data_IF_918893254352
#
_entry.id   IF_918893254352
#
_cell.length_a   1.000
_cell.length_b   1.000
_cell.length_c   1.000
_cell.angle_alpha   90.00
_cell.angle_beta   90.00
_cell.angle_gamma   90.00
#
_symmetry.space_group_name_H-M   'P 1'
#
loop_
_entity.id
_entity.type
_entity.pdbx_description
1 polymer ?
#
# COMPACT_ATOMS: atom_id res chain seq x y z
N UNK A 1 10.70 66.90 34.78
CA UNK A 1 11.70 65.86 34.63
C UNK A 1 10.81 64.57 33.73
N UNK A 2 11.20 64.65 32.38
CA UNK A 2 9.71 63.74 31.59
C UNK A 2 11.06 63.00 31.19
N UNK A 3 10.74 61.40 31.90
CA UNK A 3 10.98 60.07 31.16
C UNK A 3 10.40 59.74 30.00
N UNK A 4 11.06 59.37 28.63
CA UNK A 4 10.83 58.88 27.50
C UNK A 4 10.90 57.14 27.61
N UNK A 5 10.27 56.76 27.73
CA UNK A 5 9.95 55.10 27.58
C UNK A 5 9.91 54.66 25.88
N UNK A 6 10.98 54.12 25.25
CA UNK A 6 11.37 53.65 23.80
C UNK A 6 10.80 52.34 24.17
N UNK A 7 10.09 52.11 23.12
CA UNK A 7 9.70 50.73 22.93
C UNK A 7 10.76 50.24 21.95
N UNK A 8 11.06 49.13 21.92
CA UNK A 8 11.85 48.61 20.87
C UNK A 8 11.52 48.27 19.73
N UNK A 9 11.72 48.52 18.44
CA UNK A 9 11.07 48.02 17.25
C UNK A 9 11.82 46.55 17.02
N UNK A 10 10.82 45.69 16.65
CA UNK A 10 11.66 44.57 16.21
C UNK A 10 11.63 44.63 14.45
N UNK A 11 12.99 44.53 14.14
CA UNK A 11 13.22 44.69 13.06
C UNK A 11 12.87 43.58 12.17
N UNK A 12 12.78 43.66 10.97
CA UNK A 12 11.84 42.48 9.90
C UNK A 12 13.05 42.01 9.14
N UNK A 13 13.59 40.94 10.18
CA UNK A 13 14.53 40.06 9.19
C UNK A 13 14.46 38.63 8.96
N UNK A 14 13.65 38.16 9.44
CA UNK A 14 12.84 36.44 8.74
C UNK A 14 12.21 36.36 7.52
N UNK A 15 12.16 37.81 6.29
CA UNK A 15 10.97 37.23 4.96
C UNK A 15 12.10 37.42 4.14
N UNK A 16 13.58 37.15 4.26
CA UNK A 16 14.61 37.14 3.20
C UNK A 16 15.33 35.19 2.85
N UNK A 17 14.85 34.37 3.28
CA UNK A 17 15.41 33.28 3.49
C UNK A 17 14.80 32.32 2.05
N UNK A 18 13.77 32.64 2.11
CA UNK A 18 12.92 31.79 0.72
C UNK A 18 12.74 32.33 -0.80
N UNK A 19 13.41 33.21 -1.08
CA UNK A 19 13.76 33.82 -2.61
C UNK A 19 14.71 33.61 -3.13
N UNK A 20 15.86 32.85 -2.47
CA UNK A 20 16.94 32.66 -3.35
C UNK A 20 17.77 31.33 -3.75
N UNK A 21 16.64 30.12 -3.97
CA UNK A 21 16.93 29.34 -4.71
C UNK A 21 16.39 28.82 -5.81
N UNK A 22 15.66 29.89 -6.69
CA UNK A 22 14.72 29.22 -7.79
C UNK A 22 15.33 29.90 -9.22
N UNK A 23 16.27 30.76 -9.30
CA UNK A 23 16.42 30.97 -10.61
C UNK A 23 17.71 30.17 -11.53
N UNK A 24 17.62 29.48 -12.34
CA UNK A 24 18.61 28.99 -13.08
C UNK A 24 18.32 27.85 -13.94
N UNK A 25 17.41 27.38 -14.44
CA UNK A 25 17.43 26.36 -15.69
C UNK A 25 16.14 26.56 -16.00
N UNK A 26 16.08 27.67 -17.31
CA UNK A 26 14.65 27.46 -17.56
C UNK A 26 14.97 28.28 -18.77
N UNK A 27 15.47 27.68 -19.96
CA UNK A 27 15.79 27.89 -21.40
C UNK A 27 15.71 26.95 -22.06
N UNK A 28 14.79 25.76 -22.41
CA UNK A 28 14.28 25.15 -23.92
C UNK A 28 12.94 24.21 -23.30
N UNK A 29 12.44 24.95 -23.87
CA UNK A 29 10.53 23.93 -24.27
C UNK A 29 9.63 24.51 -23.75
N UNK A 30 8.75 25.57 -24.48
CA UNK A 30 6.82 25.81 -24.69
C UNK A 30 6.35 25.96 -23.27
N UNK A 31 6.71 27.67 -23.35
CA UNK A 31 4.96 27.85 -22.92
C UNK A 31 3.89 27.25 -21.71
N UNK A 32 4.35 26.89 -20.52
CA UNK A 32 3.48 26.64 -19.11
C UNK A 32 3.77 27.50 -17.47
N UNK A 33 4.65 27.84 -17.29
CA UNK A 33 5.15 28.31 -16.55
C UNK A 33 4.41 29.39 -15.31
N UNK A 34 3.38 30.54 -16.24
CA UNK A 34 2.87 31.64 -15.42
C UNK A 34 1.21 30.94 -14.68
N UNK A 35 0.90 29.56 -15.37
CA UNK A 35 -0.53 29.56 -14.62
C UNK A 35 -0.83 28.76 -13.62
N UNK A 36 0.82 28.05 -13.73
CA UNK A 36 0.72 26.98 -12.26
C UNK A 36 1.32 27.84 -11.29
N UNK A 37 2.23 29.04 -11.09
CA UNK A 37 2.39 30.01 -10.59
C UNK A 37 1.27 30.64 -9.69
N UNK A 38 -0.06 31.06 -10.76
CA UNK A 38 -0.95 31.55 -10.11
C UNK A 38 -1.55 30.66 -8.76
N UNK A 39 -2.10 29.79 -9.80
CA UNK A 39 -2.52 28.49 -8.82
C UNK A 39 -1.92 27.95 -7.72
N UNK A 40 -0.60 27.59 -7.92
CA UNK A 40 0.11 27.48 -6.43
C UNK A 40 0.38 28.32 -5.37
N UNK A 41 0.27 29.85 -5.80
CA UNK A 41 -0.35 31.11 -4.82
C UNK A 41 -1.31 31.09 -3.84
N UNK A 42 -2.21 30.77 -4.58
CA UNK A 42 -3.73 30.57 -4.45
C UNK A 42 -3.81 29.49 -3.09
N UNK A 43 -3.39 28.15 -3.93
CA UNK A 43 -3.41 27.19 -2.78
C UNK A 43 -2.75 27.27 -1.50
N UNK A 44 -1.33 27.93 -1.39
CA UNK A 44 -0.53 28.07 -0.45
C UNK A 44 -1.13 29.40 0.53
N UNK A 45 -2.16 30.21 0.43
CA UNK A 45 -2.44 30.90 0.48
C UNK A 45 -4.02 30.82 1.44
N UNK A 46 -4.46 30.04 0.49
CA UNK A 46 -5.94 29.78 1.02
C UNK A 46 -6.87 28.33 0.84
N UNK A 47 -5.83 27.92 1.22
CA UNK A 47 -6.42 26.24 1.35
C UNK A 47 -7.04 25.89 0.16
N UNK A 48 -7.42 26.57 -0.65
CA UNK A 48 -8.98 26.59 -1.61
C UNK A 48 -8.47 26.65 -3.19
N UNK A 49 -8.60 25.24 -3.70
CA UNK A 49 -7.92 25.61 -4.91
C UNK A 49 -8.83 24.73 -5.93
N UNK A 50 -10.36 24.78 -5.88
CA UNK A 50 -10.80 23.71 -7.16
C UNK A 50 -11.01 23.88 -8.31
N UNK A 51 -10.70 22.32 -9.13
CA UNK A 51 -10.51 22.52 -10.78
C UNK A 51 -9.25 23.26 -11.39
N UNK A 52 -8.52 23.74 -10.05
CA UNK A 52 -6.75 24.55 -10.33
C UNK A 52 -6.11 23.60 -11.33
N UNK A 53 -5.46 24.03 -12.19
CA UNK A 53 -3.99 23.82 -13.04
C UNK A 53 -2.71 22.76 -12.12
N UNK A 54 -2.91 22.34 -11.61
CA UNK A 54 -1.44 22.05 -10.99
C UNK A 54 -0.78 20.82 -11.64
N UNK A 55 -1.20 20.66 -13.38
CA UNK A 55 -0.33 19.54 -13.53
C UNK A 55 1.17 19.57 -13.53
N UNK A 56 2.11 18.71 -13.16
CA UNK A 56 3.49 18.77 -13.49
C UNK A 56 3.43 19.82 -11.85
N UNK A 57 2.82 19.67 -11.21
CA UNK A 57 3.16 21.05 -10.19
C UNK A 57 4.16 19.97 -8.87
N UNK A 58 5.73 20.55 -8.37
CA UNK A 58 6.31 20.10 -7.44
C UNK A 58 5.53 20.52 -6.15
N UNK A 59 5.18 19.63 -5.88
CA UNK A 59 4.60 19.64 -4.02
C UNK A 59 5.12 18.52 -3.39
N UNK A 60 5.98 18.18 -3.03
CA UNK A 60 6.88 17.44 -2.55
C UNK A 60 6.93 18.40 -0.48
N UNK A 61 6.34 17.15 -0.04
CA UNK A 61 6.59 17.85 1.36
C UNK A 61 5.71 18.83 2.02
N UNK A 62 4.76 18.74 0.80
CA UNK A 62 3.67 20.13 1.20
C UNK A 62 2.72 19.53 2.30
N UNK A 63 2.06 20.78 3.04
CA UNK A 63 1.64 20.93 4.26
C UNK A 63 0.28 21.39 3.79
N UNK A 64 -0.78 19.83 3.34
CA UNK A 64 -1.96 20.13 2.70
C UNK A 64 -3.38 19.62 2.55
N UNK A 65 -2.74 19.35 4.63
CA UNK A 65 -4.16 18.80 5.38
C UNK A 65 -5.52 20.11 5.29
N UNK A 66 -6.68 19.15 5.02
CA UNK A 66 -8.28 19.69 4.85
C UNK A 66 -8.22 20.86 3.14
N UNK A 67 -7.10 20.43 2.75
CA UNK A 67 -6.88 21.53 1.28
C UNK A 67 -8.08 20.80 0.72
N UNK A 68 -8.93 22.06 -0.23
CA UNK A 68 -10.12 22.01 -1.15
C UNK A 68 -9.21 21.70 -2.83
N UNK A 69 -9.04 20.47 -2.88
CA UNK A 69 -8.73 20.46 -4.38
C UNK A 69 -9.69 19.48 -5.53
N UNK A 70 -10.87 20.35 -5.32
CA UNK A 70 -11.54 19.46 -5.80
C UNK A 70 -11.72 19.57 -7.48
N UNK A 71 -12.08 18.51 -8.49
CA UNK A 71 -11.83 18.46 -9.51
C UNK A 71 -10.21 19.18 -10.16
N UNK A 72 -9.30 19.44 -9.18
CA UNK A 72 -8.42 20.28 -9.69
C UNK A 72 -7.41 19.05 -10.76
N UNK A 73 -6.55 19.43 -11.58
CA UNK A 73 -5.86 19.04 -12.06
C UNK A 73 -4.17 18.79 -11.74
N UNK A 74 -3.75 17.69 -11.50
CA UNK A 74 -2.33 17.13 -10.64
C UNK A 74 -2.32 16.63 -11.82
N UNK A 75 -2.22 16.22 -12.61
CA UNK A 75 -1.42 14.89 -13.58
C UNK A 75 0.36 15.43 -13.47
N UNK A 76 0.98 14.23 -12.92
CA UNK A 76 2.07 14.02 -12.92
C UNK A 76 2.71 15.24 -12.13
N UNK A 77 1.87 15.72 -10.93
CA UNK A 77 2.21 16.43 -10.25
C UNK A 77 2.98 15.53 -9.40
N UNK A 78 4.36 16.07 -8.65
CA UNK A 78 4.66 15.76 -7.44
C UNK A 78 4.74 15.63 -6.03
N UNK A 79 3.58 15.02 -5.06
CA UNK A 79 2.97 14.73 -3.99
C UNK A 79 3.68 13.72 -3.08
N UNK A 80 5.30 13.74 -3.39
CA UNK A 80 5.72 12.48 -3.03
C UNK A 80 5.47 13.12 -1.44
N UNK A 81 5.63 12.72 0.09
CA UNK A 81 5.39 12.58 1.23
C UNK A 81 4.33 14.17 1.88
N UNK A 82 3.90 14.46 0.80
CA UNK A 82 2.68 15.33 1.06
C UNK A 82 1.44 15.12 2.61
N UNK A 83 1.71 15.64 2.95
CA UNK A 83 0.41 16.37 4.07
C UNK A 83 -0.79 16.13 3.30
N UNK A 84 -2.15 15.23 3.19
CA UNK A 84 -3.22 15.28 2.14
C UNK A 84 -4.41 15.51 3.19
N UNK A 85 -4.07 14.71 4.40
CA UNK A 85 -4.75 14.39 5.79
C UNK A 85 -6.42 15.54 5.77
N UNK A 86 -7.55 14.59 5.12
CA UNK A 86 -9.29 15.23 5.22
C UNK A 86 -9.06 15.75 3.96
N UNK A 87 -8.10 16.20 2.95
CA UNK A 87 -7.97 16.89 1.44
C UNK A 87 -8.97 16.29 0.97
N UNK A 88 -9.77 17.25 0.20
CA UNK A 88 -10.69 17.16 -0.79
C UNK A 88 -10.14 16.70 -1.92
N UNK A 89 -10.27 15.56 -2.81
CA UNK A 89 -9.90 15.42 -3.92
C UNK A 89 -10.85 14.99 -5.09
N UNK A 90 -12.30 14.86 -4.21
CA UNK A 90 -12.98 14.17 -5.18
C UNK A 90 -13.21 14.93 -6.74
N UNK A 91 -13.06 13.99 -7.66
CA UNK A 91 -13.22 14.33 -9.38
C UNK A 91 -11.98 14.79 -9.67
N UNK A 92 -10.97 15.21 -8.83
CA UNK A 92 -9.70 15.52 -9.40
C UNK A 92 -8.70 14.30 -10.36
N UNK A 93 -8.33 14.80 -11.17
CA UNK A 93 -7.09 14.12 -11.91
C UNK A 93 -5.78 13.82 -11.10
N UNK A 94 -5.31 12.64 -10.93
CA UNK A 94 -4.51 12.68 -10.22
C UNK A 94 -3.37 11.55 -11.37
N UNK A 95 -3.80 11.65 -12.44
CA UNK A 95 -3.14 10.28 -13.14
C UNK A 95 -1.82 10.43 -13.36
N UNK A 96 -0.79 9.82 -13.05
CA UNK A 96 0.19 9.61 -13.04
C UNK A 96 1.04 10.12 -11.91
N UNK A 97 0.46 10.96 -11.09
CA UNK A 97 0.94 11.75 -9.99
C UNK A 97 1.90 10.75 -8.77
N UNK A 98 2.91 11.17 -8.63
CA UNK A 98 3.66 10.94 -7.41
C UNK A 98 3.04 11.49 -5.85
N UNK A 99 2.27 9.92 -5.13
CA UNK A 99 1.59 10.44 -3.72
C UNK A 99 2.83 9.28 -3.27
N UNK A 100 3.95 8.89 -3.63
CA UNK A 100 5.37 8.18 -2.83
C UNK A 100 4.82 8.11 -1.20
N UNK A 101 5.01 7.43 -0.68
CA UNK A 101 4.68 8.05 1.36
C UNK A 101 3.92 8.95 1.52
N UNK A 102 3.00 9.81 0.85
CA UNK A 102 2.01 10.45 1.38
C UNK A 102 1.14 10.65 2.42
N UNK A 103 0.64 10.84 3.42
CA UNK A 103 -0.82 11.08 4.03
C UNK A 103 -1.74 11.27 3.46
N UNK A 104 -2.68 10.23 3.33
CA UNK A 104 -4.06 10.74 2.44
C UNK A 104 -5.05 10.62 3.73
N UNK A 105 -5.13 10.30 4.93
CA UNK A 105 -5.75 9.64 5.98
C UNK A 105 -7.17 10.60 5.98
N UNK A 106 -8.63 10.19 6.00
CA UNK A 106 -9.58 10.50 5.43
C UNK A 106 -9.66 11.78 4.19
N UNK A 107 -9.26 11.48 3.75
CA UNK A 107 -9.44 12.22 2.03
C UNK A 107 -10.32 11.66 1.59
N UNK A 108 -10.93 12.46 0.80
CA UNK A 108 -11.99 11.98 0.09
C UNK A 108 -11.03 12.09 -1.57
N UNK A 109 -11.37 10.92 -2.17
CA UNK A 109 -10.97 10.68 -3.51
C UNK A 109 -12.00 10.48 -4.40
N UNK A 110 -13.28 9.91 -4.29
CA UNK A 110 -14.78 10.02 -5.18
C UNK A 110 -14.23 10.58 -6.39
N UNK A 111 -15.09 9.93 -7.49
CA UNK A 111 -14.49 9.91 -9.02
C UNK A 111 -13.54 10.68 -8.98
N UNK A 112 -12.00 9.99 -8.37
CA UNK A 112 -11.09 10.95 -8.76
C UNK A 112 -10.36 10.12 -9.37
N UNK A 113 -9.59 10.40 -10.63
CA UNK A 113 -8.61 9.44 -11.66
C UNK A 113 -7.44 9.20 -11.11
N UNK A 114 -7.16 8.07 -10.89
CA UNK A 114 -5.61 7.48 -10.05
C UNK A 114 -5.14 6.56 -11.43
N UNK A 115 -5.43 6.78 -12.63
CA UNK A 115 -4.46 5.88 -13.70
C UNK A 115 -2.85 5.88 -13.28
N UNK A 116 -2.09 5.23 -13.24
CA UNK A 116 -1.11 5.13 -13.25
C UNK A 116 -0.52 6.20 -11.81
N UNK A 117 -1.23 6.44 -11.11
CA UNK A 117 -1.03 7.30 -9.61
C UNK A 117 0.22 6.00 -8.93
N UNK A 118 1.30 6.58 -8.44
CA UNK A 118 1.94 5.98 -7.25
C UNK A 118 1.91 6.16 -6.13
N UNK A 119 1.22 5.66 -5.31
CA UNK A 119 0.17 5.62 -3.75
C UNK A 119 1.47 4.59 -3.19
N UNK A 120 2.75 3.96 -3.47
CA UNK A 120 3.56 3.11 -2.64
C UNK A 120 3.35 3.93 -1.25
N UNK A 121 3.65 3.25 -0.31
CA UNK A 121 4.04 3.51 1.27
C UNK A 121 2.92 4.32 1.63
N UNK A 122 2.05 4.85 0.85
CA UNK A 122 1.01 6.05 1.02
C UNK A 122 0.35 5.85 2.52
N UNK A 123 -0.55 6.52 3.19
CA UNK A 123 -1.39 6.33 4.18
C UNK A 123 -2.52 6.41 3.58
N UNK A 124 -3.63 5.43 3.46
CA UNK A 124 -4.79 5.92 2.74
C UNK A 124 -5.51 5.59 4.17
N UNK A 125 -5.68 5.09 5.58
CA UNK A 125 -6.31 5.26 6.68
C UNK A 125 -7.61 6.42 6.45
N UNK A 126 -9.04 5.34 6.33
CA UNK A 126 -10.29 6.38 6.39
C UNK A 126 -10.47 7.11 5.05
N UNK A 127 -9.38 7.09 3.80
CA UNK A 127 -9.76 7.76 2.73
C UNK A 127 -10.71 7.28 2.05
N UNK A 128 -11.72 7.70 1.52
CA UNK A 128 -12.96 7.13 0.71
C UNK A 128 -12.74 7.74 -0.96
N UNK A 129 -12.78 5.95 -1.57
CA UNK A 129 -12.56 5.40 -2.58
C UNK A 129 -14.08 4.72 -3.34
N UNK A 130 -13.62 5.12 -4.68
CA UNK A 130 -14.94 4.02 -5.57
C UNK A 130 -14.20 2.70 -5.64
N UNK A 131 -15.05 2.15 -5.66
CA UNK A 131 -14.81 0.61 -6.02
C UNK A 131 -13.86 0.54 -7.44
N UNK A 132 -13.06 -0.69 -6.90
CA UNK A 132 -11.86 -0.07 -8.47
C UNK A 132 -11.48 0.95 -9.00
N UNK A 133 -10.94 2.53 -8.19
CA UNK A 133 -9.85 3.45 -8.00
C UNK A 133 -9.36 2.51 -8.45
N UNK A 134 -8.29 1.71 -7.76
CA UNK A 134 -6.92 0.84 -7.63
C UNK A 134 -6.69 0.53 -8.69
N UNK A 135 -7.22 -0.03 -9.48
CA UNK A 135 -6.87 -1.01 -10.64
C UNK A 135 -5.86 -0.77 -11.20
N UNK A 136 -5.36 0.60 -11.45
CA UNK A 136 -4.74 0.92 -12.73
C UNK A 136 -3.48 1.83 -11.48
N UNK A 137 -3.32 1.96 -10.48
CA UNK A 137 -2.51 2.79 -9.44
C UNK A 137 -1.46 1.51 -8.98
N UNK A 138 -0.33 2.20 -8.21
CA UNK A 138 0.53 1.54 -7.77
C UNK A 138 0.01 1.69 -6.59
N UNK A 139 -0.12 0.67 -5.30
CA UNK A 139 -0.46 1.32 -3.96
C UNK A 139 0.18 -0.10 -3.09
N UNK A 140 1.28 -0.57 -3.53
CA UNK A 140 1.76 -1.79 -3.14
C UNK A 140 2.35 -0.84 -1.64
N UNK A 141 2.29 -1.23 -0.40
CA UNK A 141 2.97 -0.69 0.82
C UNK A 141 1.80 0.31 1.46
N UNK A 142 0.95 0.41 0.50
CA UNK A 142 0.26 1.30 1.12
C UNK A 142 -0.72 0.94 2.53
N UNK A 143 -1.01 1.76 3.02
CA UNK A 143 -1.71 1.38 4.32
C UNK A 143 -3.22 1.71 4.87
N UNK A 144 -4.20 1.27 5.06
CA UNK A 144 -5.64 1.80 5.75
C UNK A 144 -6.41 1.28 4.64
N UNK A 145 -6.22 0.69 3.60
CA UNK A 145 -6.69 0.31 2.36
C UNK A 145 -7.87 -0.48 2.92
N UNK A 146 -8.90 -0.50 2.40
CA UNK A 146 -10.01 -1.29 2.69
C UNK A 146 -10.18 -2.37 1.68
N UNK A 147 -9.81 -3.73 2.02
CA UNK A 147 -9.65 -5.12 1.29
C UNK A 147 -10.79 -4.70 0.16
N UNK A 148 -11.91 -4.15 0.79
CA UNK A 148 -13.69 -4.46 -0.02
C UNK A 148 -13.92 -3.53 -1.55
N UNK A 149 -12.63 -2.36 -1.85
CA UNK A 149 -12.86 -1.78 -2.70
C UNK A 149 -11.66 -2.56 -4.01
N UNK A 150 -10.84 -3.72 -3.48
CA UNK A 150 -9.94 -4.47 -4.31
C UNK A 150 -10.97 -5.99 -4.66
N UNK A 151 -10.08 -6.38 -6.04
CA UNK A 151 -10.59 -7.30 -6.90
C UNK A 151 -9.51 -8.30 -5.90
N UNK A 152 -10.33 -9.66 -6.38
CA UNK A 152 -9.47 -10.89 -5.61
C UNK A 152 -8.03 -11.01 -6.14
N UNK A 153 -7.85 -10.75 -7.59
CA UNK A 153 -6.22 -10.96 -8.36
C UNK A 153 -5.78 -9.67 -6.91
N UNK A 154 -5.61 -8.35 -7.13
CA UNK A 154 -5.14 -7.54 -6.09
C UNK A 154 -5.26 -8.06 -4.84
N UNK A 155 -5.84 -8.63 -4.33
CA UNK A 155 -6.30 -8.95 -2.49
C UNK A 155 -4.59 -9.80 -3.11
N UNK A 156 -4.38 -10.86 -3.63
CA UNK A 156 -3.74 -12.35 -3.79
C UNK A 156 -2.49 -11.51 -3.92
N UNK A 157 -2.35 -10.57 -4.50
CA UNK A 157 -0.90 -9.85 -5.37
C UNK A 157 -0.30 -9.76 -3.59
N UNK A 158 -0.87 -8.72 -3.68
CA UNK A 158 -0.75 -8.03 -1.72
C UNK A 158 -0.75 -9.02 -1.22
N UNK A 159 -1.12 -9.76 -1.30
CA UNK A 159 -0.30 -10.87 -0.02
C UNK A 159 1.08 -11.35 -0.42
N UNK A 160 1.01 -11.79 -1.20
CA UNK A 160 2.05 -12.66 -2.32
C UNK A 160 3.25 -11.37 -1.97
N UNK A 161 3.41 -9.89 -2.82
CA UNK A 161 4.23 -9.14 -2.33
C UNK A 161 4.56 -9.09 -0.17
N UNK A 162 3.53 -9.02 0.41
CA UNK A 162 3.90 -8.59 1.38
C UNK A 162 4.58 -9.68 2.09
N UNK A 163 4.37 -11.17 1.97
CA UNK A 163 5.48 -12.82 2.39
C UNK A 163 6.86 -12.35 1.43
N UNK A 164 7.09 -12.12 0.33
CA UNK A 164 8.19 -11.87 0.07
C UNK A 164 9.30 -10.60 0.76
N UNK A 165 8.62 -9.90 1.35
CA UNK A 165 8.77 -8.93 2.17
C UNK A 165 8.87 -9.48 3.75
N UNK A 166 8.84 -10.52 4.05
CA UNK A 166 8.77 -11.13 4.71
C UNK A 166 7.83 -10.72 6.05
N UNK A 167 7.11 -9.60 5.74
CA UNK A 167 5.81 -9.13 6.46
C UNK A 167 4.57 -10.09 6.79
N UNK A 168 4.97 -11.36 7.43
CA UNK A 168 4.19 -12.34 7.18
C UNK A 168 2.56 -11.95 7.94
N UNK A 169 2.41 -11.56 9.00
CA UNK A 169 0.97 -10.91 9.50
C UNK A 169 0.41 -10.36 8.57
N UNK A 170 0.78 -9.24 7.67
CA UNK A 170 0.16 -8.65 6.80
C UNK A 170 -0.51 -9.71 5.44
N UNK A 171 0.59 -10.31 5.65
CA UNK A 171 0.24 -11.36 4.21
C UNK A 171 -0.68 -12.17 4.31
N UNK A 172 -0.81 -12.52 5.55
CA UNK A 172 -2.61 -13.18 6.53
C UNK A 172 -3.34 -12.96 6.02
N UNK A 173 -3.10 -11.30 6.66
CA UNK A 173 -4.50 -10.55 5.90
C UNK A 173 -4.79 -10.99 5.31
N UNK A 174 -3.85 -10.14 3.89
CA UNK A 174 -4.42 -10.47 2.57
C UNK A 174 -4.85 -11.14 1.56
N UNK A 175 -4.40 -12.51 2.09
CA UNK A 175 -5.24 -13.82 1.65
C UNK A 175 -6.10 -14.05 2.37
N UNK A 176 -6.58 -14.02 3.78
CA UNK A 176 -7.84 -13.82 4.51
C UNK A 176 -8.93 -13.26 3.76
N UNK A 177 -8.39 -11.53 2.84
CA UNK A 177 -9.59 -10.63 2.41
C UNK A 177 -9.89 -11.29 1.20
N UNK A 178 -8.63 -11.97 0.34
CA UNK A 178 -8.77 -12.88 -1.11
C UNK A 178 -9.28 -13.66 -0.82
N UNK A 179 -9.61 -14.80 -0.31
CA UNK A 179 -10.52 -15.51 0.27
C UNK A 179 -11.80 -15.73 0.29
N UNK A 180 -12.03 -14.60 1.31
CA UNK A 180 -13.49 -14.40 1.48
C UNK A 180 -14.28 -13.51 0.15
N UNK A 181 -13.03 -12.90 -0.73
CA UNK A 181 -13.60 -12.54 -1.98
C UNK A 181 -13.76 -13.64 -3.11
N UNK A 182 -13.44 -14.36 -2.87
CA UNK A 182 -13.52 -15.77 -4.06
C UNK A 182 -13.28 -17.09 -2.73
N UNK A 183 -13.70 -17.65 -2.22
CA UNK A 183 -13.34 -18.92 -1.50
C UNK A 183 -13.29 -20.00 -2.16
N UNK A 184 -13.65 -20.13 -3.18
CA UNK A 184 -13.24 -21.55 -4.37
C UNK A 184 -11.87 -21.22 -5.25
N UNK A 185 -11.07 -20.19 -4.75
CA UNK A 185 -9.66 -19.59 -5.26
C UNK A 185 -8.95 -20.52 -4.25
N UNK A 186 -8.47 -21.78 -5.03
CA UNK A 186 -7.37 -22.82 -3.62
C UNK A 186 -6.26 -22.39 -3.79
N UNK A 187 -5.65 -21.61 -4.92
CA UNK A 187 -4.37 -20.77 -4.51
C UNK A 187 -3.81 -20.25 -3.37
N UNK A 188 -5.09 -19.47 -3.36
CA UNK A 188 -4.75 -18.08 -1.73
C UNK A 188 -5.17 -18.98 -0.26
N UNK A 189 -6.01 -19.91 -0.53
CA UNK A 189 -5.93 -21.37 0.84
C UNK A 189 -4.08 -21.66 0.86
N UNK A 190 -3.69 -22.19 -0.16
CA UNK A 190 -2.33 -22.73 -0.06
C UNK A 190 -1.49 -21.46 0.46
N UNK A 191 -1.63 -19.93 -0.65
CA UNK A 191 -0.51 -19.29 -0.04
C UNK A 191 -0.72 -19.08 1.61
N UNK A 192 -2.06 -18.86 2.02
CA UNK A 192 -2.22 -18.61 3.61
C UNK A 192 -1.60 -19.62 4.43
N UNK A 193 -1.99 -20.77 4.12
CA UNK A 193 -1.61 -21.78 5.15
C UNK A 193 -0.25 -21.87 4.90
N UNK A 194 0.87 -21.36 3.70
CA UNK A 194 2.23 -21.87 3.72
C UNK A 194 2.67 -20.37 4.74
N UNK A 195 1.88 -19.29 4.69
CA UNK A 195 2.27 -18.02 5.03
C UNK A 195 1.77 -18.17 6.90
N UNK A 196 1.05 -18.59 7.63
CA UNK A 196 0.80 -19.34 8.67
C UNK A 196 1.51 -20.66 9.20
N UNK A 197 1.99 -20.89 8.11
CA UNK A 197 3.07 -22.31 8.89
C UNK A 197 4.42 -21.93 9.45
N UNK A 198 5.10 -19.96 8.27
CA UNK A 198 6.11 -19.37 8.78
C UNK A 198 5.74 -18.72 10.00
N UNK A 199 4.08 -18.27 10.50
CA UNK A 199 3.81 -17.95 11.60
C UNK A 199 3.95 -19.00 13.27
N UNK A 200 3.75 -20.23 12.77
CA UNK A 200 3.61 -21.35 13.52
C UNK A 200 2.14 -21.22 14.14
N UNK A 201 1.25 -21.01 13.45
CA UNK A 201 -0.01 -21.46 13.47
C UNK A 201 -0.43 -22.88 12.33
N UNK A 202 -0.29 -23.86 13.39
CA UNK A 202 0.20 -25.43 12.70
C UNK A 202 -0.81 -25.61 12.68
N UNK A 203 -2.15 -25.62 13.51
CA UNK A 203 -3.46 -25.49 12.73
C UNK A 203 -4.49 -25.48 12.10
N UNK A 204 -4.32 -23.85 12.56
CA UNK A 204 -5.03 -23.27 11.04
C UNK A 204 -4.36 -23.33 9.92
N UNK A 205 -2.97 -23.62 9.57
CA UNK A 205 -1.98 -23.56 8.12
C UNK A 205 -2.77 -25.23 7.92
N UNK A 206 -2.89 -26.50 8.38
CA UNK A 206 -2.79 -27.57 8.24
C UNK A 206 -4.59 -27.61 7.72
N UNK A 207 -5.63 -27.06 8.81
CA UNK A 207 -6.97 -26.75 8.04
C UNK A 207 -7.12 -26.18 6.78
N UNK A 208 -6.35 -24.70 6.09
CA UNK A 208 -5.92 -24.82 5.40
C UNK A 208 -5.41 -25.11 3.84
N UNK A 209 -4.56 -25.67 4.45
CA UNK A 209 -4.17 -26.97 3.46
C UNK A 209 -5.06 -28.34 2.78
N UNK A 210 -5.83 -28.38 4.15
CA UNK A 210 -6.93 -29.49 3.84
C UNK A 210 -7.71 -28.85 3.23
N UNK A 211 -8.42 -27.93 2.90
CA UNK A 211 -9.39 -26.75 2.59
C UNK A 211 -9.10 -26.75 1.14
N UNK A 212 -7.50 -26.71 0.97
CA UNK A 212 -7.04 -26.03 -0.37
C UNK A 212 -6.80 -27.65 -1.47
N UNK A 213 -6.79 -28.90 -0.71
CA UNK A 213 -6.55 -30.37 -1.19
C UNK A 213 -8.16 -30.44 -1.38
N UNK A 214 -9.49 -29.88 -0.57
CA UNK A 214 -10.69 -30.82 -1.30
C UNK A 214 -11.21 -29.91 -2.51
N UNK A 215 -10.61 -28.71 -2.53
CA UNK A 215 -11.20 -27.55 -3.98
C UNK A 215 -10.10 -28.09 -5.19
N UNK A 216 -8.56 -28.37 -4.99
CA UNK A 216 -7.71 -29.46 -6.06
C UNK A 216 -8.79 -30.66 -6.54
N UNK A 217 -8.89 -31.47 -5.74
CA UNK A 217 -9.87 -32.69 -5.89
C UNK A 217 -10.46 -32.44 -6.58
N UNK A 218 -11.59 -31.26 -6.18
CA UNK A 218 -12.84 -31.09 -6.86
C UNK A 218 -12.80 -30.83 -8.55
N UNK A 219 -11.39 -30.11 -8.86
CA UNK A 219 -10.93 -29.52 -10.17
C UNK A 219 -10.49 -31.12 -10.70
N UNK A 220 -10.46 -31.96 -10.24
CA UNK A 220 -9.19 -33.31 -10.44
C UNK A 220 -8.15 -33.36 -10.54
N UNK A 221 -7.87 -32.45 -9.54
CA UNK A 221 -6.07 -32.25 -9.80
C UNK A 221 -5.53 -33.00 -8.13
N UNK A 222 -6.07 -34.66 -8.42
CA UNK A 222 -5.72 -35.50 -7.54
C UNK A 222 -4.10 -35.77 -6.77
N UNK A 223 -3.31 -35.21 -7.57
CA UNK A 223 -1.85 -35.30 -7.57
C UNK A 223 -1.33 -34.18 -6.53
N UNK A 224 -1.96 -32.86 -6.57
CA UNK A 224 -1.92 -31.72 -5.93
C UNK A 224 -2.43 -31.83 -4.28
N UNK A 225 -4.03 -32.44 -4.74
CA UNK A 225 -4.89 -32.74 -3.57
C UNK A 225 -3.90 -33.60 -2.79
N UNK A 226 -3.40 -34.84 -2.81
CA UNK A 226 -2.78 -35.70 -2.16
C UNK A 226 -1.60 -34.81 -1.26
N UNK A 227 -0.96 -34.02 -1.98
CA UNK A 227 0.44 -33.67 -1.45
C UNK A 227 -0.19 -32.53 -0.62
N UNK A 228 -0.88 -31.82 -0.35
CA UNK A 228 -1.79 -30.85 0.41
C UNK A 228 -2.41 -31.81 1.53
N UNK A 229 -2.57 -32.42 1.33
CA UNK A 229 -3.10 -33.30 2.95
C UNK A 229 -2.28 -34.15 2.96
N UNK A 230 -0.51 -34.48 2.62
CA UNK A 230 0.35 -34.98 3.23
C UNK A 230 0.98 -33.56 3.88
N UNK A 231 1.61 -32.68 3.87
CA UNK A 231 1.79 -31.15 4.23
C UNK A 231 0.56 -30.78 5.57
N UNK A 232 -0.55 -31.20 5.24
CA UNK A 232 -1.18 -30.95 6.85
C UNK A 232 -1.13 -31.63 7.66
N UNK A 233 -0.89 -32.90 7.23
CA UNK A 233 -0.30 -34.07 8.23
C UNK A 233 1.32 -33.79 8.92
N UNK A 234 1.97 -33.40 8.44
CA UNK A 234 3.30 -33.45 8.73
C UNK A 234 3.54 -32.11 10.08
N UNK A 235 2.57 -30.42 9.32
CA UNK A 235 2.72 -29.84 9.87
C UNK A 235 1.92 -29.62 11.40
N UNK A 236 1.13 -30.54 11.50
CA UNK A 236 -0.02 -31.18 12.49
C UNK A 236 0.81 -32.10 13.58
N UNK A 237 2.02 -33.00 12.69
CA UNK A 237 2.85 -34.10 13.37
C UNK A 237 3.79 -33.43 14.06
N UNK A 238 4.87 -31.98 13.26
CA UNK A 238 5.63 -31.20 13.88
C UNK A 238 5.12 -30.33 15.12
N UNK A 239 3.96 -30.59 15.45
CA UNK A 239 3.57 -30.40 16.96
C UNK A 239 3.58 -31.16 17.94
N UNK A 240 3.12 -32.35 17.87
CA UNK A 240 3.67 -33.36 18.86
C UNK A 240 4.98 -34.19 19.34
N UNK A 241 6.17 -33.42 18.65
CA UNK A 241 7.47 -33.62 19.16
C UNK A 241 7.74 -32.64 20.34
N UNK A 242 7.74 -33.07 21.54
CA UNK A 242 8.13 -32.18 22.68
C UNK A 242 9.46 -31.73 22.35
N UNK A 243 10.32 -30.35 22.16
CA UNK A 243 11.31 -30.05 22.36
C UNK A 243 12.19 -30.51 23.52
N UNK A 244 13.11 -31.76 23.48
CA UNK A 244 13.72 -32.27 24.29
C UNK A 244 14.78 -30.80 24.52
N UNK A 245 14.81 -30.27 25.51
CA UNK A 245 15.78 -29.93 26.42
C UNK A 245 17.43 -29.56 25.55
N UNK A 246 17.52 -28.78 24.91
CA UNK A 246 18.89 -28.62 24.65
C UNK A 246 18.73 -27.22 23.99
N UNK A 247 19.85 -26.35 24.66
CA UNK A 247 20.54 -25.26 24.36
C UNK A 247 19.89 -24.42 23.05
N UNK A 248 19.73 -24.79 22.36
CA UNK A 248 19.00 -24.00 20.69
C UNK A 248 18.42 -23.83 20.22
N UNK A 249 17.56 -22.58 20.82
CA UNK A 249 16.58 -21.75 20.23
C UNK A 249 16.87 -21.65 18.58
N UNK A 250 15.76 -22.38 17.62
CA UNK A 250 15.90 -21.77 16.54
C UNK A 250 15.81 -22.82 15.05
N UNK A 251 16.29 -24.21 15.65
CA UNK A 251 16.95 -25.00 14.67
C UNK A 251 15.01 -26.23 14.11
N UNK A 252 15.01 -26.58 14.95
CA UNK A 252 13.73 -27.64 14.91
C UNK A 252 12.86 -27.05 14.23
N UNK A 253 11.93 -25.69 14.81
CA UNK A 253 10.61 -25.12 14.02
C UNK A 253 11.34 -24.83 12.69
N UNK A 254 12.49 -24.72 12.11
CA UNK A 254 13.16 -24.48 11.25
C UNK A 254 12.93 -25.44 10.05
N UNK A 255 13.67 -26.85 10.60
CA UNK A 255 13.29 -27.76 9.49
C UNK A 255 12.31 -28.30 9.49
N UNK A 256 11.00 -28.04 10.83
CA UNK A 256 9.99 -28.63 9.89
C UNK A 256 8.73 -27.92 8.76
N UNK A 257 8.80 -26.70 9.11
CA UNK A 257 8.56 -25.67 7.74
C UNK A 257 9.57 -25.79 6.83
N UNK A 258 10.94 -26.04 6.03
CA UNK A 258 11.71 -25.84 5.70
C UNK A 258 11.07 -27.15 4.60
N UNK A 259 10.52 -28.54 6.01
CA UNK A 259 10.37 -29.37 4.85
C UNK A 259 9.55 -29.53 4.27
N UNK A 260 8.23 -29.37 5.06
CA UNK A 260 7.19 -28.76 4.18
C UNK A 260 7.13 -27.95 2.81
N UNK A 261 8.33 -26.90 3.06
CA UNK A 261 8.03 -26.23 1.49
C UNK A 261 8.72 -26.26 0.84
N UNK A 262 9.56 -27.77 1.02
CA UNK A 262 10.25 -28.39 -0.45
C UNK A 262 9.42 -29.33 -0.99
N UNK A 263 8.98 -30.25 0.07
CA UNK A 263 8.22 -31.07 -1.16
C UNK A 263 6.98 -30.33 -1.43
N UNK A 264 6.66 -29.18 -1.01
CA UNK A 264 5.43 -28.42 -1.89
C UNK A 264 5.94 -27.23 -3.07
N UNK A 265 7.22 -27.33 -3.30
CA UNK A 265 7.93 -26.06 -3.78
C UNK A 265 6.99 -26.18 -5.41
N UNK A 266 7.21 -27.25 -5.96
CA UNK A 266 6.32 -26.56 -7.23
C UNK A 266 4.91 -25.87 -7.19
N UNK A 267 3.86 -26.40 -6.04
CA UNK A 267 2.49 -25.54 -5.95
C UNK A 267 2.93 -24.34 -4.69
N UNK A 268 3.75 -24.46 -3.99
CA UNK A 268 4.42 -23.11 -3.60
C UNK A 268 4.74 -21.90 -4.50
N UNK A 269 5.77 -22.60 -5.65
CA UNK A 269 5.78 -21.99 -6.87
C UNK A 269 4.21 -21.31 -7.38
N UNK A 270 3.25 -21.69 -7.93
CA UNK A 270 1.84 -21.57 -8.18
C UNK A 270 1.10 -20.44 -7.31
N UNK A 271 0.91 -21.12 -5.94
CA UNK A 271 0.82 -19.77 -4.78
C UNK A 271 1.29 -18.51 -4.89
N UNK A 272 2.21 -18.27 -4.90
CA UNK A 272 3.27 -17.05 -4.97
C UNK A 272 3.75 -16.55 -6.20
N UNK A 273 2.90 -16.66 -7.36
CA UNK A 273 2.80 -15.67 -8.82
C UNK A 273 1.77 -14.90 -8.49
N UNK A 274 2.17 -13.62 -8.87
CA UNK A 274 0.76 -12.76 -9.35
C UNK A 274 -0.02 -13.05 -10.45
N UNK A 275 -1.44 -12.74 -9.83
CA UNK A 275 -2.17 -12.96 -10.34
C UNK A 275 -2.15 -11.64 -11.69
N UNK A 276 -2.82 -12.03 -13.20
CA UNK A 276 -3.32 -11.22 -13.77
C UNK A 276 -4.18 -10.56 -13.50
N UNK A 277 -3.91 -8.71 -14.19
CA UNK A 277 -5.52 -8.34 -13.52
C UNK A 277 -6.33 -8.41 -14.56
#
# INVERSE_FOLDING_TARGET
MTAHRRTPQLAPAVLRAVAAAGLAVAALAGSAPALASGALLQLMDGRRCPNCELAGADLVHAQLAEVDLRGARLQRANLGQARLDGARLNGADLSFTSLLGASLRGADLRGARLEGTDLRQADLSGALLDGGALSRAHWQGARGLDPDLLSYGELHNAGVEAARQGRMPEAEQWFSAAIRREPAAAVSWLARAITRSELDQRQLAASDFDYAASLYAARGEEAEARQLRQAAKQVKASEAQPTGGGNGVGSAALSGALGVLQFLAPLAAKAFLPMPF
#
